data_IF_042527401284
#
_entry.id   IF_042527401284
#
_cell.length_a   1.000
_cell.length_b   1.000
_cell.length_c   1.000
_cell.angle_alpha   90.00
_cell.angle_beta   90.00
_cell.angle_gamma   90.00
#
_symmetry.space_group_name_H-M   'P 1'
#
loop_
_entity.id
_entity.type
_entity.pdbx_description
1 polymer ?
#
# COMPACT_ATOMS: atom_id res chain seq x y z
N UNK A 1 -15.28 33.05 53.96
CA UNK A 1 -14.46 33.39 52.92
C UNK A 1 -14.72 34.52 52.44
N UNK A 2 -13.76 35.65 52.28
CA UNK A 2 -14.10 36.46 51.04
C UNK A 2 -14.46 36.35 49.98
N UNK A 3 -15.04 36.75 49.32
CA UNK A 3 -15.66 37.19 47.41
C UNK A 3 -14.25 36.93 47.11
N UNK A 4 -13.37 37.51 46.91
CA UNK A 4 -11.85 37.94 46.41
C UNK A 4 -11.45 36.67 46.41
N UNK A 5 -11.47 35.72 47.40
CA UNK A 5 -10.86 34.32 47.40
C UNK A 5 -10.86 33.41 46.94
N UNK A 6 -12.77 33.21 47.04
CA UNK A 6 -13.47 32.34 46.05
C UNK A 6 -12.96 32.63 44.52
N UNK A 7 -12.76 33.76 44.14
CA UNK A 7 -12.78 34.06 42.66
C UNK A 7 -11.25 33.49 42.21
N UNK A 8 -10.17 34.03 43.28
CA UNK A 8 -8.88 33.29 42.62
C UNK A 8 -8.93 32.13 42.84
N UNK A 9 -9.65 31.26 43.67
CA UNK A 9 -9.40 29.95 43.58
C UNK A 9 -9.86 29.46 42.18
N UNK A 10 -11.27 29.90 41.60
CA UNK A 10 -11.61 29.95 40.13
C UNK A 10 -11.07 30.22 39.09
N UNK A 11 -10.32 31.35 39.26
CA UNK A 11 -9.48 31.47 38.22
C UNK A 11 -8.55 30.44 38.22
N UNK A 12 -7.67 30.34 39.52
CA UNK A 12 -6.55 28.59 39.26
C UNK A 12 -6.77 28.18 38.87
N UNK A 13 -7.70 27.20 39.13
CA UNK A 13 -8.84 26.00 38.59
C UNK A 13 -8.86 25.93 37.08
N UNK A 14 -9.46 27.01 36.90
CA UNK A 14 -9.30 27.65 35.02
C UNK A 14 -8.33 27.76 34.47
N UNK A 15 -7.05 28.66 34.80
CA UNK A 15 -5.80 28.38 34.52
C UNK A 15 -5.37 26.70 34.36
N UNK A 16 -5.01 26.13 34.84
CA UNK A 16 -4.83 24.78 35.78
C UNK A 16 -5.31 23.74 34.49
N UNK A 17 -6.77 23.85 34.10
CA UNK A 17 -7.23 22.77 33.45
C UNK A 17 -7.44 23.38 31.73
N UNK A 18 -6.96 24.65 31.74
CA UNK A 18 -6.54 25.15 30.24
C UNK A 18 -5.08 24.77 29.82
N UNK A 19 -4.04 24.81 30.63
CA UNK A 19 -2.81 24.18 30.68
C UNK A 19 -2.71 22.50 30.61
N UNK A 20 -3.58 21.86 31.31
CA UNK A 20 -4.01 20.27 31.11
C UNK A 20 -4.73 20.18 29.65
N UNK A 21 -5.65 20.68 29.36
CA UNK A 21 -6.04 20.88 28.22
C UNK A 21 -5.40 20.78 26.66
N UNK A 22 -4.31 21.86 26.90
CA UNK A 22 -3.18 21.86 25.93
C UNK A 22 -2.25 21.01 26.23
N UNK A 23 -1.80 20.59 27.35
CA UNK A 23 -0.94 19.28 27.15
C UNK A 23 -1.86 18.10 26.67
N UNK A 24 -3.15 17.66 27.07
CA UNK A 24 -3.57 16.56 26.99
C UNK A 24 -3.87 17.03 24.95
N UNK A 25 -4.08 17.71 24.83
CA UNK A 25 -4.47 18.33 23.38
C UNK A 25 -3.92 17.05 22.15
N UNK A 26 -4.24 16.30 21.65
CA UNK A 26 -3.47 15.00 20.83
C UNK A 26 -2.91 16.11 19.53
N UNK A 27 -2.06 16.33 19.46
CA UNK A 27 -1.04 15.96 18.15
C UNK A 27 -1.46 15.44 17.09
N UNK A 28 -2.28 16.16 16.28
CA UNK A 28 -2.95 15.77 15.14
C UNK A 28 -1.63 15.82 14.09
N UNK A 29 -0.59 14.77 14.47
CA UNK A 29 0.11 14.42 12.85
C UNK A 29 -0.06 14.00 12.03
N UNK A 30 -0.24 15.23 11.25
CA UNK A 30 -0.90 14.22 9.73
C UNK A 30 0.07 13.44 9.51
N UNK A 31 -0.82 12.44 9.06
CA UNK A 31 0.51 11.25 8.94
C UNK A 31 1.46 11.60 7.65
N UNK A 32 2.73 11.29 7.60
CA UNK A 32 3.63 11.45 6.95
C UNK A 32 3.21 11.17 5.19
N UNK A 33 2.10 10.43 5.49
CA UNK A 33 1.39 10.39 3.99
C UNK A 33 1.28 11.51 2.82
N UNK A 34 1.10 12.38 3.78
CA UNK A 34 0.38 13.90 2.67
C UNK A 34 1.70 14.48 2.87
N UNK A 35 2.80 14.33 3.02
CA UNK A 35 3.95 15.28 2.72
C UNK A 35 4.62 14.36 1.55
N UNK A 36 4.06 13.38 0.78
CA UNK A 36 5.03 12.62 -0.05
C UNK A 36 4.02 12.35 -1.59
N UNK A 37 2.98 13.50 -1.60
CA UNK A 37 2.05 13.60 -2.85
C UNK A 37 2.48 14.44 -3.65
N UNK A 38 2.57 13.46 -5.23
CA UNK A 38 3.52 13.91 -5.87
C UNK A 38 4.43 12.96 -5.99
N UNK A 39 5.28 12.37 -5.24
CA UNK A 39 6.24 11.56 -5.22
C UNK A 39 5.84 10.07 -5.89
N UNK A 40 7.21 9.54 -6.86
CA UNK A 40 7.28 8.21 -7.31
C UNK A 40 7.13 7.28 -6.11
N UNK A 41 6.13 6.29 -6.41
CA UNK A 41 5.97 5.25 -5.07
C UNK A 41 7.00 4.45 -4.90
N UNK A 42 8.01 3.99 -5.98
CA UNK A 42 9.22 3.11 -5.66
C UNK A 42 10.56 4.15 -6.08
N UNK A 43 10.21 5.02 -5.19
CA UNK A 43 11.75 6.27 -5.99
C UNK A 43 13.27 5.04 -6.29
N UNK A 44 13.23 3.85 -5.70
CA UNK A 44 14.74 3.20 -6.11
C UNK A 44 14.44 2.36 -7.42
N UNK A 45 13.07 2.03 -7.95
CA UNK A 45 13.01 1.23 -9.00
C UNK A 45 12.66 2.05 -10.27
N UNK A 46 13.82 2.71 -11.02
CA UNK A 46 13.84 3.46 -11.78
C UNK A 46 14.17 2.83 -13.26
N UNK A 47 14.71 1.60 -13.04
CA UNK A 47 14.66 1.21 -14.46
C UNK A 47 14.27 -0.52 -14.83
N UNK A 48 12.76 -0.28 -15.77
CA UNK A 48 12.14 -1.26 -16.10
C UNK A 48 13.36 -2.61 -16.01
N UNK A 49 14.17 -2.62 -17.27
CA UNK A 49 14.96 -3.50 -17.22
C UNK A 49 16.01 -4.05 -15.97
N UNK A 50 16.03 -3.74 -14.81
CA UNK A 50 16.47 -4.23 -13.70
C UNK A 50 15.51 -5.46 -12.61
N UNK A 51 14.02 -5.59 -13.10
CA UNK A 51 12.84 -6.49 -12.91
C UNK A 51 13.22 -7.43 -13.49
N UNK A 52 13.91 -8.59 -13.14
CA UNK A 52 14.34 -10.13 -13.45
C UNK A 52 13.40 -10.93 -13.36
N UNK A 53 12.22 -10.71 -12.70
CA UNK A 53 10.78 -11.57 -11.98
C UNK A 53 9.64 -10.40 -11.83
N UNK A 54 8.44 -10.66 -12.82
CA UNK A 54 7.35 -10.40 -12.00
C UNK A 54 6.45 -11.73 -11.45
N UNK A 55 5.75 -11.18 -10.19
CA UNK A 55 4.70 -12.61 -9.72
C UNK A 55 3.60 -11.65 -9.52
N UNK A 56 2.68 -12.24 -9.99
CA UNK A 56 0.96 -11.75 -9.53
C UNK A 56 0.57 -12.59 -9.11
N UNK A 57 -0.33 -12.31 -7.73
CA UNK A 57 -0.73 -13.03 -7.04
C UNK A 57 -2.58 -12.75 -7.08
N UNK A 58 -3.53 -13.50 -7.90
CA UNK A 58 -4.92 -12.76 -7.64
C UNK A 58 -5.57 -13.96 -6.40
N UNK A 59 -6.84 -13.30 -6.22
CA UNK A 59 -7.50 -14.25 -4.71
C UNK A 59 -8.44 -14.76 -6.20
N UNK A 60 -9.19 -15.72 -5.96
CA UNK A 60 -10.75 -16.65 -6.69
C UNK A 60 -11.32 -16.66 -5.37
N UNK A 61 -12.35 -15.87 -5.16
CA UNK A 61 -13.46 -15.94 -4.16
C UNK A 61 -14.83 -17.13 -4.58
N UNK A 62 -14.50 -17.62 -5.37
CA UNK A 62 -15.40 -18.78 -5.78
C UNK A 62 -14.70 -20.19 -5.32
N UNK A 63 -13.30 -20.24 -5.27
CA UNK A 63 -12.74 -21.37 -5.10
C UNK A 63 -11.75 -21.27 -3.58
N UNK A 64 -12.07 -19.93 -2.98
CA UNK A 64 -11.27 -19.75 -1.65
C UNK A 64 -9.57 -19.67 -2.09
N UNK A 65 -9.35 -19.43 -3.12
CA UNK A 65 -7.78 -19.84 -3.09
C UNK A 65 -6.95 -18.54 -3.87
N UNK A 66 -5.68 -18.37 -3.36
CA UNK A 66 -5.15 -17.39 -3.87
C UNK A 66 -4.24 -18.57 -5.05
N UNK A 67 -4.40 -17.31 -6.10
CA UNK A 67 -3.61 -18.13 -7.70
C UNK A 67 -2.36 -17.57 -7.88
N UNK A 68 -0.79 -17.55 -7.64
CA UNK A 68 -0.12 -17.11 -8.23
C UNK A 68 -0.08 -17.47 -9.42
N UNK A 69 0.81 -16.63 -9.84
CA UNK A 69 1.57 -16.41 -11.48
C UNK A 69 2.51 -15.63 -11.73
N UNK A 70 4.44 -16.11 -12.26
CA UNK A 70 5.10 -16.31 -11.88
C UNK A 70 5.84 -16.17 -13.08
N UNK A 71 6.56 -15.43 -14.06
CA UNK A 71 7.32 -14.92 -14.72
C UNK A 71 8.49 -14.65 -14.70
N UNK A 72 9.86 -15.69 -15.31
CA UNK A 72 11.39 -15.12 -14.78
C UNK A 72 12.32 -14.70 -15.80
N UNK A 73 13.12 -14.05 -15.56
CA UNK A 73 14.12 -13.57 -16.76
C UNK A 73 14.84 -14.77 -16.53
N UNK A 74 15.21 -15.93 -17.60
CA UNK A 74 17.06 -16.54 -17.16
C UNK A 74 17.58 -16.67 -18.46
N UNK A 75 18.82 -15.52 -18.75
CA UNK A 75 19.53 -15.77 -19.62
C UNK A 75 19.02 -14.88 -20.74
N UNK A 76 18.12 -14.12 -20.33
CA UNK A 76 17.95 -13.16 -21.64
C UNK A 76 16.47 -13.77 -21.79
N UNK A 77 15.92 -14.83 -22.10
CA UNK A 77 14.75 -15.59 -22.00
C UNK A 77 13.59 -15.49 -21.06
N UNK A 78 12.50 -14.97 -20.87
CA UNK A 78 11.55 -15.17 -20.03
C UNK A 78 10.74 -16.37 -20.18
N UNK A 79 10.48 -16.84 -18.97
CA UNK A 79 9.73 -18.35 -18.89
C UNK A 79 9.13 -17.85 -17.36
N UNK A 80 8.15 -19.71 -17.61
CA UNK A 80 7.23 -19.14 -16.60
C UNK A 80 7.27 -20.67 -16.01
N UNK A 81 8.30 -20.36 -14.67
CA UNK A 81 8.71 -21.49 -14.16
C UNK A 81 7.48 -22.88 -13.53
N UNK A 82 6.43 -22.43 -13.19
CA UNK A 82 5.10 -23.64 -12.87
C UNK A 82 4.94 -24.54 -13.70
N UNK A 83 5.16 -23.69 -15.09
CA UNK A 83 4.99 -24.62 -16.40
C UNK A 83 5.94 -25.32 -16.97
N UNK A 84 7.73 -25.74 -16.46
CA UNK A 84 8.00 -26.08 -17.03
C UNK A 84 9.23 -24.91 -17.14
N UNK A 85 9.23 -24.23 -17.25
CA UNK A 85 9.94 -22.92 -17.41
C UNK A 85 9.87 -22.78 -19.32
N UNK A 86 8.39 -22.60 -19.41
CA UNK A 86 7.67 -22.54 -20.82
C UNK A 86 8.17 -21.70 -21.58
N UNK A 87 8.25 -21.00 -22.56
CA UNK A 87 8.87 -19.42 -22.56
C UNK A 87 8.05 -18.70 -22.76
N UNK A 88 7.88 -17.34 -22.39
CA UNK A 88 6.71 -16.57 -22.37
C UNK A 88 6.98 -15.53 -23.06
N UNK A 89 6.19 -15.15 -24.07
CA UNK A 89 5.95 -14.50 -25.48
C UNK A 89 5.38 -12.82 -24.64
N UNK A 90 6.41 -12.31 -23.59
CA UNK A 90 5.51 -11.18 -22.87
C UNK A 90 7.01 -9.96 -22.54
N UNK A 91 8.51 -10.00 -23.23
CA UNK A 91 9.28 -9.34 -23.18
C UNK A 91 8.83 -8.03 -22.79
N UNK A 92 8.09 -7.56 -23.74
CA UNK A 92 7.71 -5.86 -24.21
C UNK A 92 6.49 -5.53 -23.07
N UNK A 93 5.68 -6.71 -23.15
CA UNK A 93 4.55 -6.84 -22.17
C UNK A 93 5.26 -6.61 -20.39
N UNK A 94 6.44 -7.32 -20.01
CA UNK A 94 6.88 -7.19 -18.87
C UNK A 94 7.65 -5.71 -18.83
N UNK A 95 8.36 -5.48 -19.68
CA UNK A 95 9.01 -3.98 -19.57
C UNK A 95 8.04 -2.66 -19.56
N UNK A 96 6.68 -2.97 -20.43
CA UNK A 96 5.96 -2.03 -20.17
C UNK A 96 5.23 -1.90 -18.43
N UNK A 97 4.63 -3.16 -18.26
CA UNK A 97 4.45 -3.10 -17.13
C UNK A 97 4.94 -2.81 -15.87
N UNK A 98 6.36 -3.05 -15.88
CA UNK A 98 7.49 -2.36 -14.99
C UNK A 98 7.59 -0.95 -15.20
N UNK A 99 7.27 -0.51 -16.19
CA UNK A 99 7.31 0.82 -16.74
C UNK A 99 6.93 1.62 -16.07
N UNK A 100 5.15 1.38 -16.43
CA UNK A 100 3.67 1.47 -15.78
C UNK A 100 3.67 1.53 -14.35
N UNK A 101 4.47 0.75 -13.54
CA UNK A 101 4.52 0.59 -11.73
C UNK A 101 5.63 1.76 -11.42
N UNK A 102 6.79 1.97 -12.19
CA UNK A 102 7.81 3.08 -12.16
C UNK A 102 6.72 4.50 -11.98
N UNK A 103 6.21 4.41 -13.29
CA UNK A 103 5.36 5.71 -13.24
C UNK A 103 4.50 6.31 -12.11
N UNK A 104 3.72 5.28 -10.92
CA UNK A 104 2.78 5.36 -10.35
C UNK A 104 3.59 6.26 -9.05
N UNK A 105 2.66 7.53 -9.11
CA UNK A 105 2.71 8.41 -7.88
C UNK A 105 1.92 8.59 -6.98
N UNK A 106 2.01 8.96 -5.71
CA UNK A 106 1.32 8.73 -4.68
C UNK A 106 0.43 10.23 -4.82
N UNK A 107 -0.85 9.98 -4.97
CA UNK A 107 -1.74 10.93 -5.35
C UNK A 107 -2.40 11.48 -4.21
N UNK A 108 -3.34 10.35 -3.41
CA UNK A 108 -4.38 10.62 -2.30
C UNK A 108 -3.98 9.43 -1.06
N UNK A 109 -3.88 10.09 0.20
CA UNK A 109 -3.75 8.62 0.94
C UNK A 109 -5.56 8.39 1.48
N UNK A 110 -5.80 7.30 1.55
CA UNK A 110 -7.27 7.08 1.92
C UNK A 110 -7.10 6.94 3.87
N UNK A 111 -6.25 5.78 3.99
CA UNK A 111 -5.98 5.34 5.77
C UNK A 111 -4.81 4.53 5.51
N UNK A 112 -4.78 4.75 7.02
CA UNK A 112 -3.75 3.37 7.29
C UNK A 112 -3.94 2.73 8.31
N UNK A 113 -5.65 2.32 8.70
CA UNK A 113 -5.76 1.36 9.06
C UNK A 113 -6.53 0.23 8.60
N UNK A 114 -5.97 -1.00 9.05
CA UNK A 114 -5.90 -2.21 8.77
C UNK A 114 -7.83 -2.92 8.35
N UNK A 115 -8.33 -2.37 9.56
CA UNK A 115 -9.88 -2.41 9.33
C UNK A 115 -10.36 -1.72 8.29
N UNK A 116 -9.40 -0.73 7.10
CA UNK A 116 -10.69 -0.65 6.09
C UNK A 116 -9.89 -1.32 5.00
N UNK A 117 -9.05 -1.77 4.81
CA UNK A 117 -8.60 -2.71 4.03
C UNK A 117 -9.85 -3.54 3.08
N UNK A 118 -10.31 -4.17 3.54
CA UNK A 118 -11.72 -4.99 2.82
C UNK A 118 -12.47 -4.41 2.10
N UNK A 119 -12.89 -3.04 2.55
CA UNK A 119 -13.73 -1.80 1.89
C UNK A 119 -12.81 -1.46 0.75
N UNK A 120 -10.97 -1.29 0.56
CA UNK A 120 -11.05 -0.53 -0.33
C UNK A 120 -10.37 -1.56 -1.06
N UNK A 121 -10.42 -2.78 -0.99
CA UNK A 121 -9.94 -4.00 -1.89
C UNK A 121 -8.54 -4.14 -1.89
N UNK A 122 -7.79 -3.92 -0.59
CA UNK A 122 -6.35 -3.84 -0.53
C UNK A 122 -5.91 -5.02 0.44
N UNK A 123 -6.83 -6.26 1.05
CA UNK A 123 -6.59 -7.05 2.09
C UNK A 123 -5.60 -8.44 0.93
N UNK A 124 -4.56 -8.52 1.33
CA UNK A 124 -3.36 -9.32 1.15
C UNK A 124 -4.00 -10.61 0.60
N UNK A 125 -4.16 -11.05 -0.96
CA UNK A 125 -4.63 -12.27 -1.54
C UNK A 125 -4.06 -13.79 -0.66
N UNK A 126 -2.93 -13.32 -0.08
CA UNK A 126 -2.05 -14.47 0.50
C UNK A 126 -2.05 -14.47 2.11
N UNK A 127 -3.01 -13.67 2.91
CA UNK A 127 -3.31 -14.01 3.93
C UNK A 127 -4.39 -14.62 4.68
N UNK A 128 -3.98 -15.81 5.24
CA UNK A 128 -4.50 -16.62 5.73
C UNK A 128 -5.09 -16.38 7.06
N UNK A 129 -5.02 -14.94 7.85
CA UNK A 129 -5.25 -14.73 9.14
C UNK A 129 -6.74 -14.05 9.12
N UNK A 130 -6.94 -13.39 7.62
CA UNK A 130 -8.21 -12.81 7.50
C UNK A 130 -8.94 -14.31 6.81
N UNK A 131 -10.25 -13.72 7.66
CA UNK A 131 -11.58 -14.63 7.17
C UNK A 131 -12.31 -14.06 6.02
N UNK A 132 -12.34 -13.32 5.71
CA UNK A 132 -13.11 -12.62 4.41
C UNK A 132 -12.62 -13.06 3.49
N UNK A 133 -13.27 -13.17 2.59
CA UNK A 133 -13.11 -13.80 1.35
C UNK A 133 -13.18 -12.67 0.13
N UNK A 134 -13.75 -11.85 0.75
CA UNK A 134 -14.09 -10.43 -0.36
C UNK A 134 -13.01 -9.03 0.40
N UNK A 135 -13.02 -8.03 -0.73
CA UNK A 135 -12.27 -7.17 -0.86
C UNK A 135 -10.49 -7.70 -0.94
N UNK A 136 -10.09 -8.42 -1.43
CA UNK A 136 -8.93 -9.04 -1.43
C UNK A 136 -8.35 -8.48 -2.44
N UNK A 137 -6.94 -7.77 -2.69
CA UNK A 137 -6.72 -7.06 -4.08
C UNK A 137 -6.10 -8.02 -4.61
N UNK A 138 -5.10 -7.46 -5.83
CA UNK A 138 -4.32 -8.43 -6.92
C UNK A 138 -2.81 -7.93 -5.88
N UNK A 139 -2.01 -8.80 -5.88
CA UNK A 139 -0.58 -8.47 -5.02
C UNK A 139 0.27 -8.50 -6.66
N UNK A 140 1.00 -7.29 -6.86
CA UNK A 140 2.44 -7.62 -7.97
C UNK A 140 3.82 -7.21 -7.04
N UNK A 141 4.57 -7.77 -7.40
CA UNK A 141 5.83 -8.34 -6.63
C UNK A 141 6.67 -7.68 -7.76
N UNK A 142 7.51 -7.12 -7.73
CA UNK A 142 8.68 -7.10 -9.16
C UNK A 142 10.42 -7.54 -7.96
N UNK A 143 10.88 -7.84 -9.00
CA UNK A 143 12.21 -8.42 -8.14
C UNK A 143 13.33 -8.64 -9.23
N UNK A 144 14.34 -7.73 -8.36
CA UNK A 144 15.89 -7.92 -9.27
C UNK A 144 16.45 -9.25 -10.15
N UNK A 145 17.56 -9.80 -10.48
CA UNK A 145 18.39 -10.79 -10.40
C UNK A 145 18.80 -11.02 -8.60
N UNK A 146 18.36 -12.48 -8.32
CA UNK A 146 19.01 -12.31 -6.75
C UNK A 146 17.71 -12.15 -5.83
N UNK A 147 16.59 -12.19 -6.45
CA UNK A 147 15.36 -11.95 -5.33
C UNK A 147 15.09 -10.93 -4.46
N UNK A 148 16.09 -9.74 -4.68
CA UNK A 148 15.90 -8.62 -4.51
C UNK A 148 14.50 -7.76 -4.62
N UNK A 149 13.57 -7.51 -3.71
CA UNK A 149 12.08 -6.73 -4.23
C UNK A 149 12.38 -4.86 -4.08
N UNK A 150 12.10 -5.09 -5.67
CA UNK A 150 12.24 -3.65 -6.29
C UNK A 150 11.09 -2.92 -6.05
N UNK A 151 9.88 -4.11 -6.17
CA UNK A 151 8.48 -3.22 -6.23
C UNK A 151 7.34 -4.27 -5.45
N UNK A 152 6.49 -3.71 -4.66
CA UNK A 152 5.35 -5.15 -3.78
C UNK A 152 4.24 -4.10 -3.69
N UNK A 153 3.30 -4.11 -4.16
CA UNK A 153 1.93 -3.73 -3.72
C UNK A 153 0.63 -4.34 -4.42
N UNK A 154 -0.22 -3.90 -3.84
CA UNK A 154 -1.61 -4.35 -4.19
C UNK A 154 -2.39 -3.59 -4.67
N UNK A 155 -2.82 -3.72 -5.67
CA UNK A 155 -4.24 -3.26 -6.46
C UNK A 155 -5.33 -3.50 -5.79
N UNK A 156 -6.18 -2.31 -5.18
CA UNK A 156 -7.56 -2.58 -4.61
C UNK A 156 -8.79 -1.99 -5.88
N UNK A 157 -9.64 -1.93 -4.90
CA UNK A 157 -10.73 -1.56 -5.89
C UNK A 157 -10.69 -0.24 -6.38
N UNK A 158 -11.04 -0.26 -7.46
CA UNK A 158 -11.20 1.36 -8.56
C UNK A 158 -11.78 2.00 -7.48
N UNK A 159 -11.28 3.76 -7.91
CA UNK A 159 -12.07 4.57 -6.88
C UNK A 159 -13.08 4.98 -7.63
N UNK A 160 -14.03 5.29 -7.67
CA UNK A 160 -15.68 6.00 -7.80
C UNK A 160 -14.98 7.49 -8.60
N UNK A 161 -15.22 7.53 -9.66
CA UNK A 161 -14.80 9.26 -10.04
C UNK A 161 -13.73 9.19 -10.52
N UNK A 162 -12.92 8.36 -10.77
CA UNK A 162 -11.48 9.07 -11.25
C UNK A 162 -11.56 7.29 -12.19
N UNK A 163 -11.14 8.16 -13.37
CA UNK A 163 -10.92 6.87 -14.66
C UNK A 163 -9.98 6.24 -13.98
N UNK A 164 -10.04 4.84 -13.63
CA UNK A 164 -8.83 3.68 -13.45
C UNK A 164 -7.93 3.62 -14.47
N UNK A 165 -6.78 3.46 -14.25
CA UNK A 165 -5.56 3.08 -15.36
C UNK A 165 -5.94 2.74 -16.72
#
# INVERSE_FOLDING_TARGET
MTEIKKTLITAGVAVLLGVVALVSAPRRSLPDAFFDVGQPFFPEFVDPESAATLEVVEFDEATASATPFKVTNRNGLWTIPSHHDYPADGADRLANAAADIISVIKDDFRSDNIADHEALGVVDPTDETMTTLQGRGTRVTFKAPGEEVLADLIIGDSVPGRGGL
#
